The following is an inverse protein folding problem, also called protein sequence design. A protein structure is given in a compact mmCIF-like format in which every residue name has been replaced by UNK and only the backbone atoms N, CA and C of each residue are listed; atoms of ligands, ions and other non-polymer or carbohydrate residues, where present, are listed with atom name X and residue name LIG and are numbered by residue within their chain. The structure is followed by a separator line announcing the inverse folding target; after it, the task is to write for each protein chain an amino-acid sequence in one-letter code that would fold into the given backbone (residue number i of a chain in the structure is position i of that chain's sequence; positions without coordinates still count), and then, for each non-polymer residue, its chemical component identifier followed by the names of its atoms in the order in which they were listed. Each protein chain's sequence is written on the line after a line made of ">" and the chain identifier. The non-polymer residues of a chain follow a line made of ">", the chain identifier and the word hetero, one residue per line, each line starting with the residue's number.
data_IF_323592673432
#
_entry.id   IF_323592673432
#
_cell.length_a   1.000
_cell.length_b   1.000
_cell.length_c   1.000
_cell.angle_alpha   90.00
_cell.angle_beta   90.00
_cell.angle_gamma   90.00
#
_symmetry.space_group_name_H-M   'P 1'
#
loop_
_entity.id
_entity.type
_entity.pdbx_description
1 polymer ?
#
# COMPACT_ATOMS: atom_id res chain seq x y z
N UNK A 1 -9.58 62.90 -18.10
CA UNK A 1 -11.75 63.05 -18.68
C UNK A 1 -11.70 61.91 -18.85
N UNK A 2 -11.27 60.08 -19.03
CA UNK A 2 -12.76 59.56 -18.49
C UNK A 2 -13.25 58.53 -19.33
N UNK A 3 -13.42 57.80 -19.64
CA UNK A 3 -13.85 56.13 -19.20
C UNK A 3 -15.53 56.42 -20.34
N UNK A 4 -15.57 54.87 -20.89
CA UNK A 4 -15.80 53.96 -20.36
C UNK A 4 -16.77 53.40 -21.26
N UNK A 5 -16.26 51.37 -21.95
CA UNK A 5 -16.72 50.94 -21.89
C UNK A 5 -17.91 50.09 -22.45
N UNK A 6 -18.16 48.72 -23.05
CA UNK A 6 -19.12 47.63 -23.15
C UNK A 6 -19.48 47.54 -24.87
N UNK A 7 -19.37 46.73 -25.59
CA UNK A 7 -20.03 45.77 -25.92
C UNK A 7 -19.39 44.58 -26.58
N UNK A 8 -19.16 43.12 -26.30
CA UNK A 8 -19.18 41.88 -27.70
C UNK A 8 -20.76 41.31 -28.47
N UNK A 9 -20.61 41.01 -29.54
CA UNK A 9 -21.08 39.30 -29.03
C UNK A 9 -19.98 38.21 -30.24
N UNK A 10 -19.21 37.36 -29.99
CA UNK A 10 -19.63 35.85 -29.61
C UNK A 10 -20.11 35.33 -30.44
N UNK A 11 -19.31 34.15 -31.03
CA UNK A 11 -20.07 32.52 -31.57
C UNK A 11 -18.51 32.12 -32.03
N UNK A 12 -17.61 30.83 -31.31
CA UNK A 12 -17.19 29.78 -31.85
C UNK A 12 -17.54 29.36 -30.18
N UNK A 13 -18.34 28.71 -29.44
CA UNK A 13 -18.52 27.50 -28.52
C UNK A 13 -18.30 26.09 -28.68
N UNK A 14 -17.75 25.21 -28.07
CA UNK A 14 -18.29 23.74 -27.72
C UNK A 14 -17.21 22.97 -27.83
N UNK A 15 -16.14 22.93 -26.80
CA UNK A 15 -15.86 22.26 -26.19
C UNK A 15 -15.56 22.41 -24.48
N UNK A 16 -16.43 22.74 -23.61
CA UNK A 16 -16.39 22.74 -22.32
C UNK A 16 -15.74 21.26 -21.44
N UNK A 17 -14.72 21.27 -21.45
CA UNK A 17 -14.12 20.08 -20.58
C UNK A 17 -14.01 20.65 -19.16
N UNK A 18 -15.72 20.38 -18.79
CA UNK A 18 -15.52 20.47 -17.30
C UNK A 18 -15.40 19.25 -16.57
N UNK A 19 -13.93 19.21 -16.48
CA UNK A 19 -12.95 18.68 -15.79
C UNK A 19 -12.98 18.99 -14.44
N UNK A 20 -13.94 18.88 -13.36
CA UNK A 20 -13.82 19.86 -11.72
C UNK A 20 -11.86 19.47 -11.56
N UNK A 21 -11.31 20.21 -11.47
CA UNK A 21 -9.72 19.92 -11.30
C UNK A 21 -9.80 20.25 -9.68
N UNK A 22 -9.24 18.64 -9.05
CA UNK A 22 -9.50 18.35 -7.74
C UNK A 22 -8.77 19.47 -7.23
N UNK A 23 -9.15 20.26 -6.34
CA UNK A 23 -8.36 21.57 -5.65
C UNK A 23 -6.91 20.41 -5.15
N UNK A 24 -5.77 20.97 -5.19
CA UNK A 24 -4.18 20.96 -5.26
C UNK A 24 -3.85 20.31 -4.05
N UNK A 25 -4.53 19.30 -3.56
CA UNK A 25 -4.13 18.61 -1.48
C UNK A 25 -2.83 18.97 -1.15
N UNK A 26 -1.95 19.08 -2.14
CA UNK A 26 -0.53 19.35 -1.96
C UNK A 26 -0.01 20.53 -1.74
N UNK A 27 0.44 21.88 -0.98
CA UNK A 27 0.95 22.94 -1.38
C UNK A 27 1.95 22.92 -2.40
N UNK A 28 2.18 24.13 -2.81
CA UNK A 28 3.09 24.49 -3.79
C UNK A 28 4.33 24.54 -3.56
N UNK A 29 5.45 23.49 -3.86
CA UNK A 29 6.75 23.33 -3.41
C UNK A 29 6.93 22.10 -2.78
N UNK A 30 5.90 21.26 -2.40
CA UNK A 30 6.06 20.04 -1.39
C UNK A 30 6.75 18.71 -2.55
N UNK A 31 6.26 18.97 -3.82
CA UNK A 31 6.87 18.09 -4.89
C UNK A 31 7.32 18.36 -6.00
N UNK A 32 8.39 17.51 -6.90
CA UNK A 32 8.80 18.44 -7.82
C UNK A 32 7.78 18.73 -8.96
N UNK A 33 7.84 19.79 -9.22
CA UNK A 33 6.57 20.43 -10.39
C UNK A 33 6.55 19.68 -11.73
N UNK A 34 7.69 19.05 -12.05
CA UNK A 34 7.86 18.18 -13.42
C UNK A 34 7.54 16.19 -13.17
N UNK A 35 7.60 16.21 -11.85
CA UNK A 35 6.79 15.17 -11.53
C UNK A 35 5.54 15.29 -11.22
N UNK A 36 4.73 16.05 -10.82
CA UNK A 36 3.42 16.31 -10.60
C UNK A 36 2.67 16.39 -11.87
N UNK A 37 3.24 17.08 -12.99
CA UNK A 37 2.23 17.28 -14.49
C UNK A 37 2.51 15.80 -15.11
N UNK A 38 3.40 14.80 -14.83
CA UNK A 38 3.64 13.60 -15.36
C UNK A 38 2.49 12.49 -14.76
N UNK A 39 2.57 13.10 -13.01
CA UNK A 39 1.54 12.11 -12.70
C UNK A 39 0.37 12.74 -12.58
N UNK A 40 -0.20 13.68 -13.12
CA UNK A 40 -1.57 13.93 -14.01
C UNK A 40 -1.84 13.60 -14.89
N UNK A 41 -1.17 13.65 -15.92
CA UNK A 41 -1.24 13.24 -17.24
C UNK A 41 -1.21 11.32 -17.38
N UNK A 42 -0.43 11.02 -15.91
CA UNK A 42 -0.70 9.64 -16.30
C UNK A 42 -2.13 9.23 -15.62
N UNK A 43 -2.48 9.35 -14.50
CA UNK A 43 -3.95 9.68 -13.93
C UNK A 43 -5.23 10.05 -14.78
N UNK A 44 -5.10 11.29 -15.68
CA UNK A 44 -6.09 11.63 -16.76
C UNK A 44 -6.45 10.12 -17.57
N UNK A 45 -4.88 9.45 -17.90
CA UNK A 45 -4.95 8.24 -18.79
C UNK A 45 -5.38 7.43 -18.46
N UNK A 46 -5.20 6.87 -16.92
CA UNK A 46 -6.05 5.66 -16.39
C UNK A 46 -7.40 6.08 -16.10
N UNK A 47 -7.82 7.38 -16.02
CA UNK A 47 -9.20 7.51 -15.79
C UNK A 47 -9.95 7.47 -17.45
N UNK A 48 -9.10 7.92 -18.58
CA UNK A 48 -9.84 7.36 -19.67
C UNK A 48 -9.85 5.94 -20.23
N UNK A 49 -8.69 5.01 -19.72
CA UNK A 49 -8.92 3.73 -19.59
C UNK A 49 -9.87 3.32 -18.67
N UNK A 50 -10.18 3.92 -18.01
CA UNK A 50 -11.16 3.18 -17.16
C UNK A 50 -11.27 2.25 -16.30
N UNK A 51 -12.59 1.64 -15.82
CA UNK A 51 -11.98 0.34 -15.32
C UNK A 51 -12.48 -0.61 -16.18
N UNK A 52 -11.43 -1.48 -15.90
CA UNK A 52 -11.29 -2.66 -16.97
C UNK A 52 -11.23 -4.38 -16.21
N UNK A 53 -11.19 -4.76 -17.43
CA UNK A 53 -11.01 -6.40 -16.39
C UNK A 53 -9.70 -6.30 -15.37
N UNK A 54 -8.40 -5.92 -16.05
CA UNK A 54 -7.30 -5.85 -15.45
C UNK A 54 -8.04 -5.28 -13.99
N UNK A 55 -8.71 -4.33 -13.30
CA UNK A 55 -8.52 -3.76 -12.33
C UNK A 55 -9.91 -4.08 -11.63
N UNK A 56 -10.50 -5.03 -12.06
CA UNK A 56 -11.26 -6.36 -11.84
C UNK A 56 -10.76 -7.48 -10.91
N UNK A 57 -9.57 -7.95 -12.19
CA UNK A 57 -8.77 -8.77 -11.39
C UNK A 57 -7.77 -8.37 -10.53
N UNK A 58 -7.64 -7.07 -10.37
CA UNK A 58 -6.19 -6.80 -9.64
C UNK A 58 -7.31 -6.54 -7.92
N UNK A 59 -8.63 -6.31 -8.04
CA UNK A 59 -9.82 -5.92 -6.80
C UNK A 59 -9.46 -7.27 -6.51
N UNK A 60 -9.63 -8.33 -7.14
CA UNK A 60 -9.91 -9.15 -6.29
C UNK A 60 -8.14 -9.66 -5.66
N UNK A 61 -7.07 -9.77 -6.46
CA UNK A 61 -5.92 -10.36 -5.38
C UNK A 61 -5.42 -9.43 -4.75
N UNK A 62 -5.68 -7.79 -4.71
CA UNK A 62 -5.77 -7.10 -3.69
C UNK A 62 -6.50 -7.61 -2.00
N UNK A 63 -8.12 -7.87 -2.71
CA UNK A 63 -8.73 -8.63 -1.80
C UNK A 63 -8.78 -9.86 -0.83
N UNK A 64 -7.75 -10.77 -1.86
CA UNK A 64 -7.01 -12.02 -0.95
C UNK A 64 -5.74 -11.16 -0.43
N UNK A 65 -5.09 -10.64 -0.37
CA UNK A 65 -3.88 -9.30 0.18
C UNK A 65 -4.58 -9.38 1.88
N UNK A 66 -5.42 -8.15 1.65
CA UNK A 66 -6.82 -7.65 2.49
C UNK A 66 -7.09 -8.93 3.75
N UNK A 67 -7.49 -9.65 2.76
CA UNK A 67 -8.30 -10.98 3.78
C UNK A 67 -7.11 -11.47 4.53
N UNK A 68 -5.93 -11.80 3.67
CA UNK A 68 -4.63 -12.49 5.03
C UNK A 68 -4.13 -11.83 5.91
N UNK A 69 -4.63 -10.25 5.77
CA UNK A 69 -4.22 -9.42 7.16
C UNK A 69 -5.17 -9.27 7.85
N UNK A 70 -6.39 -9.27 7.60
CA UNK A 70 -7.16 -9.44 9.12
C UNK A 70 -7.35 -10.78 9.36
N UNK A 71 -7.17 -11.60 8.40
CA UNK A 71 -6.74 -13.21 8.95
C UNK A 71 -5.92 -13.36 10.23
N UNK A 72 -4.84 -12.78 9.86
CA UNK A 72 -3.54 -12.93 10.09
C UNK A 72 -3.65 -12.12 12.33
N UNK A 73 -3.84 -11.25 11.83
CA UNK A 73 -4.56 -10.16 13.44
C UNK A 73 -5.44 -11.59 14.41
N UNK A 74 -6.30 -12.10 13.77
CA UNK A 74 -7.41 -13.07 14.42
C UNK A 74 -6.88 -14.20 14.56
N UNK A 75 -5.56 -14.78 13.96
CA UNK A 75 -4.76 -16.24 13.78
C UNK A 75 -3.77 -15.59 15.48
N UNK A 76 -3.12 -14.76 15.37
CA UNK A 76 -2.81 -14.22 16.44
C UNK A 76 -3.31 -14.07 17.92
N UNK A 77 -4.67 -13.93 18.10
CA UNK A 77 -5.06 -13.72 18.78
C UNK A 77 -5.83 -15.13 19.23
N UNK A 78 -6.42 -15.79 18.27
CA UNK A 78 -7.02 -17.19 18.91
C UNK A 78 -5.53 -18.14 19.40
N UNK A 79 -4.68 -17.93 18.74
CA UNK A 79 -3.30 -18.83 19.23
C UNK A 79 -2.77 -18.35 20.50
N UNK A 80 -3.03 -17.59 21.32
CA UNK A 80 -2.77 -16.85 22.40
C UNK A 80 -2.69 -17.91 23.50
N UNK A 81 -4.12 -18.21 23.79
CA UNK A 81 -4.51 -18.68 24.65
C UNK A 81 -3.59 -20.26 25.00
N UNK A 82 -3.73 -21.07 23.84
CA UNK A 82 -2.99 -22.66 23.68
C UNK A 82 -1.85 -22.59 23.99
N UNK A 83 -0.61 -21.41 23.38
CA UNK A 83 0.78 -21.07 23.57
C UNK A 83 1.04 -20.61 25.30
N UNK A 84 -0.04 -20.09 25.57
CA UNK A 84 0.16 -19.67 26.98
C UNK A 84 0.38 -20.89 28.06
N UNK A 85 -0.95 -21.66 27.67
CA UNK A 85 -1.14 -22.92 28.48
C UNK A 85 0.02 -23.69 28.03
N UNK A 86 0.68 -24.30 27.38
CA UNK A 86 1.71 -25.43 27.19
C UNK A 86 3.14 -24.50 27.69
N UNK A 87 3.45 -23.49 27.30
CA UNK A 87 4.73 -22.89 27.69
C UNK A 87 4.94 -22.44 28.88
N UNK A 88 3.70 -21.78 30.00
CA UNK A 88 3.20 -21.33 31.33
C UNK A 88 4.33 -19.86 31.33
N UNK A 89 3.94 -19.27 29.63
CA UNK A 89 4.61 -17.88 29.79
C UNK A 89 3.48 -17.07 30.39
N UNK A 90 3.98 -15.80 30.36
CA UNK A 90 2.60 -14.60 30.40
C UNK A 90 3.10 -13.96 28.97
N UNK A 91 1.48 -14.36 28.63
CA UNK A 91 0.83 -14.05 27.41
C UNK A 91 1.34 -12.52 26.87
N UNK A 92 1.22 -11.69 27.11
CA UNK A 92 2.03 -10.17 26.44
C UNK A 92 3.16 -10.34 25.83
N UNK A 93 3.98 -11.44 25.96
CA UNK A 93 5.55 -11.30 25.18
C UNK A 93 5.12 -11.66 23.94
N UNK A 94 4.09 -12.72 23.75
CA UNK A 94 4.02 -13.22 22.10
C UNK A 94 3.08 -12.02 21.34
N UNK A 95 2.18 -11.24 22.31
CA UNK A 95 1.33 -9.84 21.39
C UNK A 95 2.83 -8.97 21.43
N UNK A 96 3.71 -8.60 22.37
CA UNK A 96 4.54 -7.75 21.90
C UNK A 96 5.48 -8.63 20.61
N UNK A 97 5.73 -9.26 20.43
CA UNK A 97 6.89 -9.73 19.69
C UNK A 97 6.28 -9.74 18.69
N UNK A 98 4.67 -10.20 18.04
CA UNK A 98 3.89 -9.80 16.60
C UNK A 98 3.97 -8.03 16.11
N UNK A 99 3.46 -7.93 17.29
CA UNK A 99 3.20 -6.17 17.43
C UNK A 99 4.83 -5.22 17.03
N UNK A 100 5.79 -5.77 17.91
CA UNK A 100 7.10 -5.63 17.24
C UNK A 100 7.65 -5.46 15.44
N UNK A 101 7.42 -6.81 14.98
CA UNK A 101 7.10 -7.08 13.95
C UNK A 101 6.48 -6.74 12.74
N UNK A 102 5.05 -6.38 13.36
CA UNK A 102 4.42 -5.28 12.65
C UNK A 102 4.75 -4.13 12.57
N UNK A 103 5.15 -3.43 13.32
CA UNK A 103 6.11 -1.84 14.03
C UNK A 103 6.89 -1.84 12.48
N UNK A 104 8.16 -3.18 12.50
CA UNK A 104 9.45 -3.37 11.46
C UNK A 104 8.58 -3.80 10.20
N UNK A 105 8.02 -4.45 10.39
CA UNK A 105 7.50 -4.70 8.89
C UNK A 105 6.84 -3.59 8.23
N UNK A 106 6.13 -2.63 8.70
CA UNK A 106 5.20 -1.60 7.47
C UNK A 106 6.16 -0.74 7.93
N UNK A 107 7.45 -0.69 8.36
CA UNK A 107 8.90 0.66 8.47
C UNK A 107 9.17 0.16 7.33
N UNK A 108 9.41 -0.85 7.12
CA UNK A 108 10.80 -1.79 6.48
C UNK A 108 10.31 -2.14 4.65
N UNK A 109 9.04 -2.20 4.91
CA UNK A 109 8.18 -2.83 3.31
C UNK A 109 7.42 -1.50 3.09
N UNK A 110 7.00 0.09 4.06
CA UNK A 110 6.81 0.87 3.39
C UNK A 110 8.00 1.96 2.76
N UNK A 111 9.23 1.79 2.68
CA UNK A 111 10.37 2.23 2.52
C UNK A 111 10.86 1.20 1.01
N UNK A 112 10.58 0.20 1.66
CA UNK A 112 10.80 -1.20 0.38
C UNK A 112 10.46 -1.02 -1.09
N UNK A 113 8.90 -0.89 -1.01
CA UNK A 113 7.82 -0.72 -2.17
C UNK A 113 8.42 0.24 -2.87
N UNK A 114 8.93 1.52 -2.07
CA UNK A 114 9.42 2.40 -2.82
C UNK A 114 10.52 2.26 -3.51
N UNK A 115 11.60 1.54 -3.03
CA UNK A 115 12.89 0.76 -3.69
C UNK A 115 13.02 0.00 -4.15
N UNK A 116 12.33 -1.00 -3.88
CA UNK A 116 12.56 -3.12 -5.08
C UNK A 116 10.97 -2.57 -5.55
N UNK A 117 10.45 -1.78 -5.90
CA UNK A 117 9.51 -2.31 -6.37
C UNK A 117 8.14 -2.83 -6.14
N UNK A 118 7.21 -2.40 -6.53
CA UNK A 118 5.86 -3.02 -5.30
C UNK A 118 4.88 -4.06 -6.11
N UNK A 119 5.75 -4.38 -6.96
CA UNK A 119 5.07 -5.65 -7.56
C UNK A 119 6.06 -6.80 -6.80
N UNK A 120 7.86 -6.94 -6.42
CA UNK A 120 8.43 -7.32 -5.35
C UNK A 120 7.73 -7.31 -4.27
N UNK A 121 7.68 -6.28 -3.96
CA UNK A 121 7.12 -6.39 -2.01
C UNK A 121 5.98 -6.98 -2.36
N UNK A 122 4.67 -6.87 -2.63
CA UNK A 122 3.74 -7.75 -2.63
C UNK A 122 3.90 -8.88 -2.80
N UNK A 123 4.53 -9.56 -3.51
CA UNK A 123 5.03 -11.23 -3.74
C UNK A 123 5.35 -11.52 -2.90
N UNK A 124 6.56 -10.75 -1.87
CA UNK A 124 7.40 -11.41 -0.85
C UNK A 124 6.87 -11.40 0.09
N UNK A 125 6.28 -10.43 0.65
CA UNK A 125 4.96 -10.30 1.82
C UNK A 125 4.85 -11.68 2.59
N UNK A 126 3.54 -11.88 1.33
CA UNK A 126 2.71 -13.03 1.58
C UNK A 126 3.84 -14.43 1.56
N UNK A 127 4.69 -14.64 1.18
CA UNK A 127 5.36 -15.94 1.05
C UNK A 127 6.05 -15.63 2.21
N UNK A 128 6.74 -14.60 3.30
CA UNK A 128 7.23 -14.40 4.33
C UNK A 128 6.20 -15.07 5.34
N UNK A 129 5.28 -14.36 5.12
CA UNK A 129 4.34 -14.80 6.32
C UNK A 129 4.22 -16.34 6.45
N UNK A 130 3.67 -16.96 4.60
CA UNK A 130 3.39 -18.55 4.84
C UNK A 130 4.47 -19.40 5.45
N UNK A 131 5.48 -19.36 4.95
CA UNK A 131 6.85 -19.71 5.41
C UNK A 131 7.23 -19.61 6.95
N UNK A 132 7.21 -18.55 7.25
CA UNK A 132 7.30 -18.26 8.60
C UNK A 132 6.43 -18.66 9.64
N UNK A 133 5.33 -18.71 9.13
CA UNK A 133 4.23 -19.13 10.01
C UNK A 133 3.96 -21.21 10.11
N UNK A 134 4.76 -21.49 8.76
CA UNK A 134 4.52 -23.00 9.00
C UNK A 134 6.04 -23.15 9.80
N UNK A 135 6.81 -22.51 10.03
CA UNK A 135 8.03 -22.54 10.45
C UNK A 135 7.87 -22.33 12.14
N UNK A 136 6.99 -21.42 12.31
CA UNK A 136 6.82 -21.17 13.60
C UNK A 136 5.85 -22.10 14.15
N UNK A 137 4.94 -22.95 13.32
CA UNK A 137 4.52 -24.32 14.01
C UNK A 137 4.87 -25.34 14.14
N UNK A 138 6.53 -25.63 13.84
CA UNK A 138 7.49 -26.59 14.08
C UNK A 138 8.21 -26.31 15.40
N UNK A 139 7.96 -24.94 15.96
CA UNK A 139 8.70 -24.30 16.97
C UNK A 139 8.98 -25.14 18.19
N UNK A 140 10.03 -25.69 19.50
CA UNK A 140 10.00 -26.53 20.08
C UNK A 140 10.36 -25.77 21.91
N UNK A 141 10.32 -24.16 21.44
CA UNK A 141 10.39 -23.51 22.81
C UNK A 141 9.44 -22.23 22.29
N UNK A 142 9.20 -21.49 23.14
CA UNK A 142 8.41 -20.21 23.35
C UNK A 142 9.25 -18.65 22.90
N UNK A 143 10.99 -19.32 22.92
CA UNK A 143 11.47 -18.29 22.58
C UNK A 143 11.80 -18.73 20.34
N UNK A 144 11.75 -19.01 20.18
CA UNK A 144 12.17 -19.60 18.63
C UNK A 144 10.64 -19.49 18.09
N UNK A 145 9.47 -19.39 18.70
CA UNK A 145 7.60 -19.27 18.65
C UNK A 145 7.92 -17.81 18.29
N UNK A 146 8.24 -17.02 19.74
CA UNK A 146 8.22 -15.28 19.13
C UNK A 146 9.10 -14.92 18.47
N UNK A 147 10.21 -15.21 18.23
CA UNK A 147 11.17 -15.35 17.01
C UNK A 147 10.26 -14.97 15.21
N UNK A 148 10.01 -16.45 15.09
CA UNK A 148 9.23 -16.50 14.32
C UNK A 148 8.10 -15.33 14.16
N UNK A 149 6.93 -15.46 15.18
CA UNK A 149 5.92 -14.82 15.26
C UNK A 149 6.39 -13.46 14.97
N UNK A 150 7.86 -12.69 15.29
CA UNK A 150 8.00 -11.42 14.89
C UNK A 150 8.18 -11.37 13.35
N UNK A 151 8.69 -12.56 12.78
CA UNK A 151 8.85 -12.79 11.09
C UNK A 151 8.25 -12.84 10.34
N UNK A 152 7.16 -13.44 10.54
CA UNK A 152 5.89 -13.59 9.29
C UNK A 152 5.18 -12.35 9.85
N UNK A 153 5.11 -11.50 11.04
CA UNK A 153 4.44 -10.12 11.46
C UNK A 153 4.71 -9.10 10.70
N UNK A 154 6.46 -9.51 10.19
CA UNK A 154 7.09 -8.18 9.47
C UNK A 154 6.05 -8.77 7.97
N UNK A 155 6.13 -9.38 7.73
CA UNK A 155 5.58 -9.62 6.22
C UNK A 155 3.66 -9.15 6.02
N UNK A 156 3.06 -9.67 7.08
CA UNK A 156 1.64 -9.14 7.67
C UNK A 156 1.47 -7.36 7.62
N UNK A 157 2.67 -6.86 8.41
CA UNK A 157 2.92 -5.19 8.34
C UNK A 157 2.96 -4.28 7.01
N UNK A 158 3.54 -5.23 6.57
CA UNK A 158 4.12 -4.66 4.69
C UNK A 158 3.07 -4.80 4.10
N UNK A 159 2.49 -5.84 4.30
CA UNK A 159 1.23 -5.81 2.88
C UNK A 159 0.18 -5.02 2.47
N UNK A 160 -0.37 -4.51 3.85
CA UNK A 160 -1.40 -3.64 3.80
C UNK A 160 -1.62 -2.29 3.00
N UNK A 161 -0.08 -1.40 3.44
CA UNK A 161 0.09 -0.13 2.68
C UNK A 161 0.45 -0.75 1.24
N UNK A 162 1.13 -2.15 0.75
CA UNK A 162 1.89 -2.01 -0.48
C UNK A 162 0.72 -2.52 -1.27
N UNK A 163 -0.29 -3.29 -1.06
CA UNK A 163 -1.57 -3.74 -1.91
C UNK A 163 -2.35 -2.45 -1.88
N UNK A 164 -2.87 -1.58 -1.11
CA UNK A 164 -3.61 -0.37 -0.98
C UNK A 164 -2.82 0.62 -2.13
N UNK A 165 -1.66 0.58 -1.78
CA UNK A 165 -1.10 1.58 -2.54
C UNK A 165 -0.51 0.84 -4.61
N UNK A 166 -0.75 0.10 -4.40
CA UNK A 166 -0.67 -1.02 -6.03
C UNK A 166 -2.25 -0.65 -6.15
N UNK A 167 -3.62 -0.86 -5.24
CA UNK A 167 -4.53 -1.08 -5.96
C UNK A 167 -4.92 0.98 -6.39
N UNK A 168 -4.46 1.83 -5.70
CA UNK A 168 -4.89 2.93 -6.14
C UNK A 168 -4.04 3.96 -7.09
N UNK A 169 -2.97 2.80 -7.21
CA UNK A 169 -2.44 3.52 -8.47
C UNK A 169 -2.66 2.91 -10.21
N UNK A 170 -3.39 1.84 -9.86
CA UNK A 170 -4.16 1.29 -11.54
C UNK A 170 -5.35 1.39 -11.39
N UNK A 171 -6.14 2.28 -10.52
CA UNK A 171 -7.44 2.02 -10.47
C UNK A 171 -7.89 3.58 -10.37
N UNK A 172 -9.08 3.90 -11.61
CA UNK A 172 -9.87 5.49 -11.79
C UNK A 172 -9.94 6.26 -10.23
N UNK A 173 -9.64 7.25 -10.21
CA UNK A 173 -9.99 7.93 -9.39
C UNK A 173 -11.60 7.53 -9.17
N UNK A 174 -12.39 7.86 -9.59
CA UNK A 174 -13.91 7.24 -9.43
C UNK A 174 -14.27 6.09 -9.28
N UNK A 175 -13.61 5.68 -8.98
CA UNK A 175 -13.60 3.45 -8.61
C UNK A 175 -12.84 3.84 -7.44
N UNK A 176 -11.94 4.86 -6.39
CA UNK A 176 -11.45 4.46 -5.37
C UNK A 176 -12.22 4.30 -4.43
N UNK A 177 -13.58 4.30 -4.22
CA UNK A 177 -13.86 4.08 -3.10
C UNK A 177 -14.00 2.70 -3.19
N UNK A 178 -13.92 1.56 -4.04
CA UNK A 178 -13.24 0.31 -3.98
C UNK A 178 -12.65 -0.18 -2.58
N UNK A 179 -11.63 0.59 -2.38
CA UNK A 179 -10.40 0.84 -1.21
C UNK A 179 -11.44 0.14 -0.29
N UNK A 180 -12.59 1.33 -0.04
CA UNK A 180 -13.54 0.79 1.51
C UNK A 180 -13.96 -0.58 1.20
N UNK A 181 -14.35 -1.06 0.05
CA UNK A 181 -15.37 -2.22 -0.06
C UNK A 181 -14.00 -3.74 -0.28
N UNK A 182 -12.69 -3.06 -0.28
CA UNK A 182 -11.56 -4.02 -0.09
C UNK A 182 -12.06 -4.72 2.21
N UNK A 183 -12.64 -4.34 2.89
CA UNK A 183 -12.48 -4.22 3.89
C UNK A 183 -13.99 -5.65 4.07
N UNK A 184 -14.53 -5.29 3.54
CA UNK A 184 -15.36 -6.94 3.54
C UNK A 184 -14.59 -8.04 2.95
N UNK A 185 -13.79 -8.01 2.52
CA UNK A 185 -12.31 -9.18 2.07
C UNK A 185 -11.85 -9.18 3.68
N UNK A 186 -11.24 -8.07 4.44
CA UNK A 186 -11.15 -8.90 6.14
C UNK A 186 -12.52 -9.31 6.80
N UNK A 187 -13.00 -9.32 6.41
CA UNK A 187 -14.22 -9.75 7.48
C UNK A 187 -14.66 -11.11 6.79
N UNK A 188 -13.86 -11.27 5.72
CA UNK A 188 -14.12 -12.89 5.22
C UNK A 188 -12.90 -13.49 5.68
N UNK A 189 -11.58 -12.44 5.92
CA UNK A 189 -10.37 -13.48 7.01
C UNK A 189 -10.46 -13.86 7.94
N UNK A 190 -11.28 -13.16 9.04
CA UNK A 190 -11.90 -13.11 9.94
C UNK A 190 -12.33 -14.33 10.39
N UNK A 191 -13.63 -14.56 9.24
CA UNK A 191 -14.91 -15.79 9.52
C UNK A 191 -13.74 -16.45 9.21
N UNK A 192 -12.86 -16.81 7.77
CA UNK A 192 -11.84 -17.94 7.95
C UNK A 192 -11.27 -18.59 9.14
N UNK A 193 -10.46 -17.83 9.59
CA UNK A 193 -9.89 -17.55 10.66
C UNK A 193 -10.08 -18.34 11.90
N UNK A 194 -11.22 -17.79 12.14
CA UNK A 194 -12.51 -18.14 13.34
C UNK A 194 -13.19 -20.07 13.15
N UNK A 195 -13.56 -20.00 12.01
CA UNK A 195 -14.24 -21.36 11.81
C UNK A 195 -13.15 -22.33 10.93
N UNK A 196 -12.02 -22.08 10.88
CA UNK A 196 -10.75 -23.20 10.97
C UNK A 196 -10.95 -23.51 12.71
N UNK A 197 -10.72 -22.18 12.93
CA UNK A 197 -10.21 -22.67 14.87
C UNK A 197 -11.01 -23.68 15.32
N UNK A 198 -12.28 -23.02 14.90
CA UNK A 198 -13.30 -23.63 15.93
C UNK A 198 -13.79 -24.95 14.94
N UNK A 199 -13.31 -25.53 14.21
CA UNK A 199 -13.13 -26.72 13.40
C UNK A 199 -11.56 -27.90 14.15
N UNK A 200 -10.91 -26.93 14.44
CA UNK A 200 -9.93 -27.88 14.89
C UNK A 200 -8.74 -27.65 16.43
N UNK A 201 -9.39 -26.90 17.42
CA UNK A 201 -8.94 -26.43 18.66
C UNK A 201 -10.03 -27.11 19.62
N UNK A 202 -11.30 -27.44 19.27
CA UNK A 202 -11.99 -28.31 20.10
C UNK A 202 -11.59 -30.10 19.93
N UNK A 203 -11.16 -30.01 19.34
CA UNK A 203 -10.37 -31.50 18.81
C UNK A 203 -9.36 -31.63 19.54
N UNK A 204 -8.21 -30.71 19.15
CA UNK A 204 -6.54 -31.24 19.18
C UNK A 204 -6.20 -29.78 20.52
N UNK A 205 -6.27 -29.34 20.87
CA UNK A 205 -6.17 -28.30 22.03
C UNK A 205 -7.14 -28.93 23.61
N UNK A 206 -6.21 -28.62 24.41
CA UNK A 206 -6.70 -28.68 26.18
C UNK A 206 -7.74 -27.66 26.21
N UNK A 207 -8.55 -27.96 26.97
CA UNK A 207 -9.96 -27.02 27.32
C UNK A 207 -9.14 -25.63 27.77
N UNK A 208 -9.92 -24.56 27.68
CA UNK A 208 -9.52 -23.06 28.09
C UNK A 208 -8.88 -22.99 29.64
N UNK A 209 -9.64 -23.92 30.15
CA UNK A 209 -9.73 -23.40 31.69
C UNK A 209 -8.71 -24.60 32.58
N UNK A 210 -7.85 -25.45 31.71
CA UNK A 210 -6.78 -26.14 32.16
C UNK A 210 -5.56 -25.36 32.29
N UNK A 211 -4.91 -25.64 33.42
CA UNK A 211 -3.65 -24.43 33.25
C UNK A 211 -2.59 -25.15 33.44
N UNK A 212 -1.97 -26.47 33.00
CA UNK A 212 -1.08 -26.95 32.03
C UNK A 212 -1.36 -28.11 31.48
N UNK A 213 -1.47 -28.15 29.88
CA UNK A 213 -1.32 -28.40 28.90
C UNK A 213 -0.15 -28.92 28.57
N UNK A 214 0.34 -30.47 27.95
CA UNK A 214 1.35 -30.77 27.69
C UNK A 214 1.27 -30.80 26.16
N UNK A 215 2.20 -30.84 25.00
CA UNK A 215 2.73 -30.90 23.99
C UNK A 215 1.92 -32.12 23.38
N UNK A 216 2.04 -33.15 23.54
CA UNK A 216 0.84 -34.44 23.13
C UNK A 216 -0.41 -33.57 22.81
N UNK A 217 -0.68 -32.95 24.02
CA UNK A 217 -2.70 -32.62 24.00
C UNK A 217 -2.47 -31.45 23.36
N UNK A 218 -1.54 -30.49 23.00
CA UNK A 218 -1.76 -29.14 22.79
C UNK A 218 -1.58 -29.27 21.18
N UNK A 219 -1.82 -30.15 20.12
CA UNK A 219 -1.78 -30.22 19.05
C UNK A 219 -2.51 -29.14 17.80
N UNK A 220 -3.22 -28.87 18.29
CA UNK A 220 -4.36 -27.91 17.49
C UNK A 220 -3.93 -26.48 17.15
N UNK A 221 -2.80 -25.67 17.95
CA UNK A 221 -2.37 -24.36 17.54
C UNK A 221 -1.12 -24.85 16.26
N UNK A 222 -0.75 -25.67 16.32
CA UNK A 222 0.39 -26.14 15.52
C UNK A 222 -0.22 -26.64 13.64
N UNK A 223 -1.40 -27.44 14.06
CA UNK A 223 -1.64 -27.53 13.04
C UNK A 223 -2.83 -26.35 12.21
N UNK A 224 -3.25 -25.63 12.98
CA UNK A 224 -3.61 -24.41 12.85
C UNK A 224 -2.98 -23.25 12.42
N UNK A 225 -2.04 -23.28 12.78
CA UNK A 225 -0.58 -22.39 11.90
C UNK A 225 -0.06 -23.13 10.84
N UNK A 226 -0.22 -24.45 10.36
CA UNK A 226 0.22 -24.66 9.20
C UNK A 226 -0.64 -24.79 8.16
N UNK A 227 -1.94 -24.69 8.62
CA UNK A 227 -3.12 -24.48 8.10
C UNK A 227 -3.48 -23.48 7.38
N UNK A 228 -2.94 -22.55 8.26
CA UNK A 228 -3.13 -20.73 8.10
C UNK A 228 -1.86 -20.28 7.12
N UNK A 229 -0.73 -20.92 7.60
CA UNK A 229 0.73 -21.17 6.78
C UNK A 229 0.03 -21.18 5.37
N UNK A 230 0.21 -22.58 5.24
CA UNK A 230 -0.32 -23.30 3.36
C UNK A 230 -1.12 -22.28 3.15
N UNK A 231 -2.52 -21.99 3.58
CA UNK A 231 -3.12 -20.84 3.00
C UNK A 231 -2.63 -19.79 2.29
N UNK A 232 -1.65 -18.82 3.19
CA UNK A 232 -0.89 -17.96 2.47
C UNK A 232 0.10 -18.30 1.42
N UNK A 233 0.65 -19.61 1.30
CA UNK A 233 1.35 -20.46 0.30
C UNK A 233 0.45 -20.52 -0.58
N UNK A 234 -0.38 -20.54 -1.16
CA UNK A 234 -1.65 -21.40 -2.03
C UNK A 234 -1.97 -19.62 -2.65
N UNK A 235 -2.20 -18.58 -1.33
CA UNK A 235 -2.54 -17.03 -2.31
C UNK A 235 -1.29 -16.63 -2.46
N UNK A 236 0.16 -16.86 -2.05
CA UNK A 236 1.20 -16.64 -3.01
C UNK A 236 1.09 -17.01 -4.27
N UNK A 237 0.98 -18.18 -4.46
CA UNK A 237 1.09 -19.45 -5.72
C UNK A 237 -0.07 -18.90 -6.44
N UNK A 238 -1.31 -18.37 -5.94
CA UNK A 238 -1.94 -17.90 -6.79
C UNK A 238 -2.14 -16.66 -7.25
N UNK A 239 -1.55 -15.27 -6.69
CA UNK A 239 -0.96 -14.53 -6.84
C UNK A 239 0.28 -13.98 -7.94
N UNK A 240 1.44 -15.04 -7.91
CA UNK A 240 2.17 -15.22 -8.85
C UNK A 240 2.11 -15.83 -10.41
N UNK A 241 1.14 -16.48 -10.37
CA UNK A 241 0.89 -17.85 -11.18
C UNK A 241 -0.26 -17.10 -12.57
N UNK A 242 -1.51 -16.76 -11.47
CA UNK A 242 -2.40 -16.70 -11.95
C UNK A 242 -2.80 -15.14 -12.29
N UNK A 243 -2.47 -14.23 -11.96
CA UNK A 243 -1.95 -13.14 -12.41
C UNK A 243 -0.67 -12.12 -12.47
N UNK A 244 -0.54 -11.54 -13.75
CA UNK A 244 0.49 -10.94 -14.11
C UNK A 244 0.25 -9.05 -13.66
N UNK A 245 0.89 -9.26 -12.77
CA UNK A 245 0.42 -7.92 -12.14
C UNK A 245 2.15 -6.89 -12.66
N UNK A 246 1.70 -6.40 -13.55
CA UNK A 246 2.55 -4.90 -13.94
C UNK A 246 3.11 -4.04 -12.87
N UNK A 247 4.76 -3.82 -13.07
CA UNK A 247 4.51 -2.99 -11.93
C UNK A 247 4.23 -1.23 -12.30
N UNK A 248 4.13 -0.84 -10.93
CA UNK A 248 3.54 0.34 -10.98
C UNK A 248 4.29 1.25 -11.79
N UNK A 249 3.19 2.23 -12.68
CA UNK A 249 3.69 3.27 -13.70
C UNK A 249 4.27 4.23 -12.89
N UNK A 250 3.72 4.96 -12.14
CA UNK A 250 4.14 5.93 -11.10
C UNK A 250 5.57 5.51 -9.99
N UNK A 251 5.59 4.55 -9.65
CA UNK A 251 7.14 3.91 -9.32
C UNK A 251 8.17 3.89 -10.91
N UNK A 252 7.63 3.59 -11.91
CA UNK A 252 8.68 3.77 -12.81
C UNK A 252 8.69 4.61 -13.74
N UNK A 253 8.06 5.98 -13.50
CA UNK A 253 8.06 7.33 -13.76
C UNK A 253 8.85 7.96 -12.02
N UNK A 254 8.65 7.81 -11.30
CA UNK A 254 9.73 8.19 -10.05
C UNK A 254 11.20 7.58 -10.41
N UNK A 255 11.35 6.55 -11.09
CA UNK A 255 12.91 6.02 -10.84
C UNK A 255 13.23 6.40 -12.64
N UNK A 256 12.65 7.35 -13.24
CA UNK A 256 13.19 7.98 -14.92
C UNK A 256 12.96 6.58 -15.71
N UNK A 257 12.23 5.95 -15.43
CA UNK A 257 11.70 4.38 -16.63
C UNK A 257 10.80 5.30 -17.52
N UNK A 258 10.67 6.11 -18.12
CA UNK A 258 9.14 6.69 -18.70
C UNK A 258 8.90 5.43 -19.99
N UNK A 259 10.26 4.54 -20.84
CA UNK A 259 9.61 3.88 -21.89
C UNK A 259 8.54 2.42 -20.85
N UNK A 260 8.94 2.12 -19.78
CA UNK A 260 8.60 1.21 -19.05
C UNK A 260 6.88 1.54 -18.32
N UNK A 261 7.23 2.73 -17.95
CA UNK A 261 5.92 3.37 -17.66
C UNK A 261 4.80 3.55 -18.51
N UNK A 262 5.19 3.84 -19.64
CA UNK A 262 4.27 3.89 -21.09
C UNK A 262 3.92 2.55 -21.60
N UNK A 263 5.21 1.45 -21.81
CA UNK A 263 4.90 0.21 -21.81
C UNK A 263 3.84 -0.61 -20.73
N UNK A 264 3.41 -0.33 -19.46
CA UNK A 264 2.68 -0.58 -19.05
C UNK A 264 1.72 -0.26 -19.04
N UNK A 265 1.17 1.01 -19.12
CA UNK A 265 -0.43 1.52 -19.77
C UNK A 265 -1.16 0.97 -20.56
N UNK A 266 -0.22 0.63 -22.24
CA UNK A 266 -0.40 0.34 -22.75
C UNK A 266 -0.84 -1.42 -22.69
N UNK A 267 -0.08 -2.15 -22.01
CA UNK A 267 -0.06 -3.22 -21.56
C UNK A 267 -1.52 -3.58 -20.38
N UNK A 268 -2.04 -2.56 -19.51
CA UNK A 268 -3.14 -2.92 -19.03
C UNK A 268 -4.17 -1.78 -20.29
N UNK A 269 -4.21 -0.86 -20.84
CA UNK A 269 -5.58 -0.81 -21.94
C UNK A 269 -5.60 -2.35 -22.83
N UNK A 270 -4.42 -2.54 -23.00
CA UNK A 270 -4.41 -3.69 -24.02
C UNK A 270 -5.19 -5.40 -23.38
N UNK A 271 -5.23 -5.24 -21.88
CA UNK A 271 -5.85 -5.93 -21.65
C UNK A 271 -7.20 -5.78 -21.10
N UNK A 272 -7.74 -4.41 -21.22
CA UNK A 272 -9.13 -4.12 -20.52
C UNK A 272 -9.67 -4.11 -22.13
N UNK A 273 -8.79 -4.55 -23.34
CA UNK A 273 -9.77 -4.01 -24.82
C UNK A 273 -10.35 -2.67 -25.19
N UNK A 274 -9.01 -1.76 -24.61
CA UNK A 274 -8.98 -0.22 -24.89
C UNK A 274 -7.59 0.01 -25.50
N UNK A 275 -7.93 0.97 -26.18
CA UNK A 275 -6.22 1.63 -26.90
C UNK A 275 -5.50 2.95 -26.05
N UNK A 276 -4.38 2.91 -25.68
CA UNK A 276 -3.96 3.86 -25.15
C UNK A 276 -3.27 4.80 -26.27
N UNK A 277 -3.39 6.02 -26.01
CA UNK A 277 -2.74 6.91 -26.67
C UNK A 277 -1.45 7.43 -26.11
N UNK A 278 -0.99 7.45 -24.96
CA UNK A 278 -0.14 7.78 -24.25
C UNK A 278 1.17 7.77 -24.66
N UNK A 279 2.06 8.68 -25.30
CA UNK A 279 3.43 8.28 -25.72
C UNK A 279 4.38 8.98 -24.86
N UNK A 280 5.76 7.91 -24.45
CA UNK A 280 6.93 8.66 -24.07
C UNK A 280 6.99 10.67 -24.27
N UNK A 281 6.85 10.89 -25.44
CA UNK A 281 7.34 11.65 -25.74
C UNK A 281 6.01 13.14 -25.32
N UNK A 282 4.86 12.59 -24.75
CA UNK A 282 3.76 13.59 -24.12
C UNK A 282 4.24 13.71 -22.76
N UNK A 283 4.96 11.98 -22.14
CA UNK A 283 5.42 12.44 -20.64
C UNK A 283 7.10 13.27 -20.38
N UNK A 284 7.56 13.43 -21.59
CA UNK A 284 8.80 14.52 -21.64
C UNK A 284 8.27 15.89 -21.74
N UNK A 285 7.50 16.14 -22.74
CA UNK A 285 6.83 17.44 -22.64
C UNK A 285 6.30 17.91 -21.60
N UNK A 286 5.21 17.26 -20.73
CA UNK A 286 4.76 17.41 -19.61
C UNK A 286 5.98 17.69 -18.46
N UNK A 287 7.09 17.36 -18.56
CA UNK A 287 8.38 17.54 -17.77
C UNK A 287 8.84 19.07 -18.32
N UNK A 288 8.89 18.70 -19.53
CA UNK A 288 10.19 19.95 -20.00
C UNK A 288 8.93 21.62 -19.97
N UNK A 289 7.06 21.59 -20.26
CA UNK A 289 6.61 22.57 -20.18
C UNK A 289 6.64 22.91 -18.90
N UNK A 290 7.56 22.56 -17.73
CA UNK A 290 7.19 23.04 -16.26
C UNK A 290 8.62 23.16 -15.99
N UNK A 291 9.64 22.90 -16.70
CA UNK A 291 11.08 23.15 -17.03
C UNK A 291 10.98 25.02 -17.52
N UNK A 292 10.79 26.09 -16.16
CA UNK A 292 11.11 27.30 -16.63
C UNK A 292 12.07 28.15 -17.60
N UNK A 293 11.90 28.89 -18.96
CA UNK A 293 13.03 28.98 -19.83
C UNK A 293 14.11 29.24 -19.28
N UNK A 294 15.37 29.07 -19.91
CA UNK A 294 16.41 29.26 -19.20
C UNK A 294 17.31 30.40 -18.75
N UNK A 295 16.46 31.50 -18.42
CA UNK A 295 17.20 33.07 -19.38
C UNK A 295 16.75 33.93 -17.67
N UNK A 296 17.29 33.28 -17.22
CA UNK A 296 17.78 34.58 -15.76
C UNK A 296 18.77 33.41 -15.02
N UNK A 297 20.03 33.85 -16.11
CA UNK A 297 21.20 33.64 -15.59
C UNK A 297 21.46 34.71 -14.63
N UNK A 298 21.33 34.78 -12.92
CA UNK A 298 21.64 35.40 -12.38
C UNK A 298 23.05 35.25 -11.58
N UNK A 299 23.93 36.01 -11.51
CA UNK A 299 25.93 35.52 -11.46
C UNK A 299 26.19 35.55 -10.29
N UNK A 300 25.15 34.40 -9.23
CA UNK A 300 26.02 33.90 -8.39
C UNK A 300 24.68 32.27 -8.27
N UNK A 301 25.91 31.28 -8.33
CA UNK A 301 25.13 30.32 -8.97
C UNK A 301 24.51 29.13 -7.88
N UNK A 302 23.48 29.38 -7.21
CA UNK A 302 22.47 29.31 -6.56
C UNK A 302 21.21 29.85 -6.07
N UNK A 303 19.91 28.94 -7.13
CA UNK A 303 19.02 29.34 -7.36
C UNK A 303 17.93 29.00 -5.72
N UNK A 304 17.45 30.16 -4.79
CA UNK A 304 17.03 29.67 -3.32
C UNK A 304 15.70 28.84 -3.43
N UNK A 305 15.28 29.13 -4.95
CA UNK A 305 13.62 28.54 -4.73
C UNK A 305 13.99 27.11 -6.07
N UNK A 306 14.88 26.60 -6.53
CA UNK A 306 14.87 25.50 -7.30
C UNK A 306 14.91 24.20 -6.26
N UNK A 307 13.88 23.63 -6.18
CA UNK A 307 13.90 22.14 -5.39
C UNK A 307 15.34 21.24 -6.14
N UNK A 308 16.12 20.68 -5.53
CA UNK A 308 17.02 20.10 -6.19
C UNK A 308 16.39 18.64 -7.32
N UNK A 309 16.89 18.57 -8.34
CA UNK A 309 17.07 17.23 -8.91
C UNK A 309 16.49 16.48 -8.23
N UNK A 310 15.46 15.69 -8.64
CA UNK A 310 15.39 14.65 -8.20
C UNK A 310 15.79 13.44 -8.06
N UNK A 311 17.07 13.16 -6.93
CA UNK A 311 17.57 11.65 -7.09
C UNK A 311 16.96 10.88 -7.16
N UNK A 312 16.48 10.09 -8.32
CA UNK A 312 15.84 8.79 -8.75
C UNK A 312 16.21 7.32 -8.26
N UNK A 313 17.68 7.59 -7.86
CA UNK A 313 18.27 6.35 -7.35
C UNK A 313 18.02 5.76 -6.07
N UNK A 314 18.30 4.04 -5.50
CA UNK A 314 17.04 3.83 -4.98
C UNK A 314 17.74 4.18 -3.45
N UNK A 315 18.80 4.93 -3.38
CA UNK A 315 19.64 5.67 -2.50
C UNK A 315 18.58 7.05 -2.03
N UNK A 316 18.61 8.08 -3.26
CA UNK A 316 17.64 9.18 -3.42
C UNK A 316 16.70 8.55 -2.68
N UNK A 317 15.69 7.22 -2.82
CA UNK A 317 14.25 7.06 -2.76
C UNK A 317 14.72 6.72 -1.14
N UNK A 318 14.99 6.08 -0.58
CA UNK A 318 15.40 5.45 1.11
C UNK A 318 15.88 6.87 1.67
N UNK A 319 16.67 7.62 1.08
CA UNK A 319 16.83 9.28 1.68
C UNK A 319 15.57 10.08 2.02
N UNK A 320 14.85 9.89 1.00
CA UNK A 320 13.54 10.79 1.06
C UNK A 320 12.44 10.24 1.69
N UNK A 321 12.36 9.22 1.96
CA UNK A 321 11.74 8.64 3.47
C UNK A 321 11.99 8.95 4.59
N UNK A 322 13.64 8.50 4.29
CA UNK A 322 13.75 9.47 6.05
C UNK A 322 13.73 10.74 6.09
N UNK A 323 14.02 11.67 4.91
CA UNK A 323 13.94 13.09 4.93
C UNK A 323 12.55 13.32 5.47
N UNK A 324 11.50 12.92 4.73
CA UNK A 324 9.70 13.22 5.02
C UNK A 324 9.42 13.11 7.01
N UNK A 325 10.81 12.65 7.89
CA UNK A 325 10.58 13.20 9.16
C UNK A 325 11.02 14.71 9.53
N UNK A 326 10.01 15.33 8.74
CA UNK A 326 10.21 16.96 8.60
C UNK A 326 9.05 17.58 9.30
N UNK A 327 9.32 18.41 10.40
CA UNK A 327 7.97 18.86 11.68
C UNK A 327 7.35 20.17 10.35
N UNK A 328 7.53 20.03 9.46
CA UNK A 328 6.72 21.12 8.05
C UNK A 328 5.70 19.79 8.11
N UNK A 329 5.70 18.40 7.86
CA UNK A 329 4.14 17.61 7.93
C UNK A 329 3.94 17.50 9.05
N UNK A 330 3.88 17.64 10.20
CA UNK A 330 3.11 18.27 11.32
C UNK A 330 2.00 19.29 11.41
N UNK A 331 2.84 20.21 10.64
CA UNK A 331 2.37 21.64 10.36
C UNK A 331 0.99 21.80 9.33
N UNK A 332 1.51 20.49 8.38
CA UNK A 332 0.67 20.21 7.14
C UNK A 332 -0.58 20.05 7.70
N UNK A 333 -0.77 18.51 8.27
CA UNK A 333 -1.82 18.28 8.74
C UNK A 333 -2.95 19.35 9.99
N UNK A 334 -2.58 20.14 9.90
CA UNK A 334 -3.19 21.67 11.14
C UNK A 334 -3.01 22.51 9.69
N UNK A 335 -3.00 22.39 8.49
CA UNK A 335 -2.72 24.22 7.84
C UNK A 335 -4.09 24.51 7.74
N UNK A 336 -5.19 23.62 7.22
CA UNK A 336 -6.62 24.39 7.03
C UNK A 336 -7.91 24.04 8.24
N UNK A 337 -8.80 24.38 8.73
CA UNK A 337 -9.18 24.50 9.58
C UNK A 337 -10.01 22.95 9.46
N UNK A 338 -10.25 22.91 7.82
CA UNK A 338 -10.65 21.47 8.06
C UNK A 338 -10.31 20.74 8.18
N UNK A 339 -8.99 20.25 7.61
CA UNK A 339 -7.94 19.20 7.80
C UNK A 339 -7.68 19.09 9.08
N UNK A 340 -7.27 20.33 10.22
CA UNK A 340 -7.54 20.02 11.22
C UNK A 340 -8.32 19.43 12.36
N UNK A 341 -9.67 19.28 11.68
CA UNK A 341 -10.74 18.66 12.45
C UNK A 341 -10.60 17.59 12.25
N UNK A 342 -10.78 17.56 10.35
CA UNK A 342 -10.63 16.44 10.47
C UNK A 342 -9.50 15.15 11.01
N UNK A 343 -7.93 15.34 11.27
CA UNK A 343 -6.87 15.11 12.00
C UNK A 343 -7.38 14.68 13.44
N UNK A 344 -8.04 16.03 13.92
CA UNK A 344 -7.58 15.55 15.57
C UNK A 344 -9.27 14.55 15.40
N UNK A 345 -10.01 14.64 14.51
CA UNK A 345 -11.11 13.75 15.24
C UNK A 345 -10.96 12.00 14.86
N UNK A 346 -9.75 11.94 13.85
CA UNK A 346 -9.36 10.77 13.23
C UNK A 346 -8.22 10.61 14.46
N UNK A 347 -7.33 11.47 15.33
CA UNK A 347 -6.74 10.88 16.13
C UNK A 347 -7.50 10.97 17.60
N UNK A 348 -8.88 11.33 17.72
CA UNK A 348 -9.48 11.53 19.33
C UNK A 348 -10.20 10.05 18.85
N UNK A 349 -10.60 9.59 17.89
CA UNK A 349 -11.22 8.28 17.68
C UNK A 349 -10.49 7.24 17.82
N UNK A 350 -8.49 6.93 17.42
CA UNK A 350 -7.98 5.84 17.57
C UNK A 350 -7.25 6.28 18.67
N UNK A 351 -6.86 7.30 19.25
CA UNK A 351 -6.08 7.85 20.30
C UNK A 351 -6.88 6.89 21.68
N UNK A 352 -7.65 6.70 21.46
CA UNK A 352 -8.57 5.54 22.49
C UNK A 352 -8.97 4.37 22.44
#
# INVERSE_FOLDING_TARGET
>A
MSASDHSRPSTLAGVQTDVKITEQVLPEGSVDPVYQARAELLNDTIQRIGMGKYQWHLFIVTGFGWLADILWIVVAGIILTPIVQEFNVKGPFLSLSTNIGLLVGAMTWSAGSDVWGRKVSFNITLAIVGIFAMIAAASPNFTALAVFAALWSVGVGGNFPVDSAIFLEFVPATHQWLLTVLAIWGAFGALIASLVAWAILPNFSCEATVIECKRSDNMGWRYYLILMGGLMIVLWILRFFVFTLHESPKYLMGRGKLHEAVAVIHAVAKYNNRDSTLTVEQLEEAGITQEAPENTKDRDGEDPLRPPAMDTSAFGAFRRSLREYDRSLVKMLFATPKLAFSTSLIISVWGK
#
